data_IF_823292062598
#
_entry.id   IF_823292062598
#
_cell.length_a   1.000
_cell.length_b   1.000
_cell.length_c   1.000
_cell.angle_alpha   90.00
_cell.angle_beta   90.00
_cell.angle_gamma   90.00
#
_symmetry.space_group_name_H-M   'P 1'
#
loop_
_entity.id
_entity.type
_entity.pdbx_description
1 polymer ?
#
# COMPACT_ATOMS: atom_id res chain seq x y z
N UNK A 1 30.39 -0.51 -61.60
CA UNK A 1 30.97 -0.07 -60.41
C UNK A 1 30.58 1.01 -59.50
N UNK A 2 29.38 0.91 -60.00
CA UNK A 2 28.62 2.35 -58.85
C UNK A 2 27.30 1.31 -57.88
N UNK A 3 26.95 0.53 -58.24
CA UNK A 3 26.31 -0.50 -57.53
C UNK A 3 26.82 -1.45 -56.29
N UNK A 4 28.00 -1.23 -56.10
CA UNK A 4 28.45 -1.69 -54.79
C UNK A 4 28.42 -1.07 -53.67
N UNK A 5 28.90 0.59 -53.79
CA UNK A 5 28.60 1.74 -52.54
C UNK A 5 27.43 1.50 -52.15
N UNK A 6 26.14 1.38 -52.70
CA UNK A 6 25.06 2.42 -52.31
C UNK A 6 24.67 0.97 -51.22
N UNK A 7 24.73 -0.33 -51.69
CA UNK A 7 24.37 -1.51 -50.96
C UNK A 7 24.92 -1.48 -49.62
N UNK A 8 26.65 -0.69 -49.35
CA UNK A 8 27.01 -0.70 -48.76
C UNK A 8 26.41 -0.24 -47.36
N UNK A 9 25.84 1.21 -47.99
CA UNK A 9 25.23 2.52 -46.91
C UNK A 9 24.18 2.24 -46.54
N UNK A 10 23.36 1.37 -47.45
CA UNK A 10 21.93 0.80 -47.11
C UNK A 10 22.23 0.02 -45.67
N UNK A 11 23.16 -0.98 -45.89
CA UNK A 11 23.44 -1.94 -44.37
C UNK A 11 23.51 -1.54 -43.31
N UNK A 12 24.82 -0.42 -43.60
CA UNK A 12 25.38 0.58 -42.71
C UNK A 12 24.04 1.11 -41.80
N UNK A 13 23.02 1.84 -42.54
CA UNK A 13 22.16 2.84 -41.59
C UNK A 13 20.83 1.68 -41.53
N UNK A 14 20.94 0.68 -41.98
CA UNK A 14 19.35 -0.34 -41.92
C UNK A 14 19.97 -0.91 -40.13
N UNK A 15 21.12 -1.40 -40.14
CA UNK A 15 22.15 -1.60 -38.88
C UNK A 15 22.15 -0.60 -37.53
N UNK A 16 22.31 0.51 -37.98
CA UNK A 16 22.24 1.94 -36.95
C UNK A 16 20.41 2.23 -36.80
N UNK A 17 19.62 1.69 -37.79
CA UNK A 17 18.76 1.99 -36.96
C UNK A 17 17.84 0.60 -36.50
N UNK A 18 18.33 -0.36 -36.71
CA UNK A 18 18.19 -1.44 -35.40
C UNK A 18 18.47 -1.34 -33.74
N UNK A 19 19.82 -0.74 -33.99
CA UNK A 19 20.48 -0.36 -32.44
C UNK A 19 19.95 0.67 -31.88
N UNK A 20 19.28 2.11 -32.39
CA UNK A 20 18.63 2.78 -32.04
C UNK A 20 17.03 2.46 -31.95
N UNK A 21 16.73 1.49 -32.47
CA UNK A 21 15.14 0.76 -31.88
C UNK A 21 15.38 -0.01 -30.22
N UNK A 22 16.69 -0.96 -30.69
CA UNK A 22 16.68 -1.59 -29.31
C UNK A 22 16.99 -0.63 -27.96
N UNK A 23 17.74 0.46 -28.26
CA UNK A 23 18.12 1.66 -27.23
C UNK A 23 16.38 2.13 -26.75
N UNK A 24 15.90 2.25 -27.75
CA UNK A 24 14.70 3.20 -27.27
C UNK A 24 13.81 2.01 -26.69
N UNK A 25 13.51 1.04 -27.17
CA UNK A 25 12.67 -0.43 -26.23
C UNK A 25 13.29 -0.86 -25.01
N UNK A 26 14.82 -0.41 -25.00
CA UNK A 26 15.16 -0.59 -23.11
C UNK A 26 15.32 0.84 -22.97
N UNK A 27 14.61 1.70 -23.14
CA UNK A 27 14.28 3.04 -22.53
C UNK A 27 12.66 2.75 -22.04
N UNK A 28 12.09 2.00 -22.56
CA UNK A 28 10.92 1.53 -22.36
C UNK A 28 10.51 0.97 -20.69
N UNK A 29 11.41 -0.01 -20.96
CA UNK A 29 11.22 -0.71 -19.71
C UNK A 29 11.59 0.09 -18.05
N UNK A 30 11.61 1.13 -18.61
CA UNK A 30 11.98 2.16 -16.81
C UNK A 30 10.55 0.80 -16.15
N UNK A 31 11.43 0.01 -15.07
CA UNK A 31 10.18 -0.46 -14.15
C UNK A 31 9.66 0.30 -13.57
N UNK A 32 7.95 0.19 -13.80
CA UNK A 32 7.49 0.86 -12.37
C UNK A 32 8.04 0.53 -11.06
N UNK A 33 8.98 0.56 -10.42
CA UNK A 33 9.18 0.35 -8.79
C UNK A 33 7.76 0.82 -8.35
N UNK A 34 7.05 0.06 -8.07
CA UNK A 34 5.90 -0.05 -6.76
C UNK A 34 6.56 0.16 -5.96
N UNK A 35 6.21 1.46 -5.50
CA UNK A 35 6.91 1.53 -3.91
C UNK A 35 5.52 1.29 -2.70
N UNK A 36 6.31 0.04 -2.54
CA UNK A 36 5.31 -0.57 -1.39
C UNK A 36 5.17 0.79 -0.31
N UNK A 37 3.69 0.73 -0.32
CA UNK A 37 3.01 2.20 0.73
C UNK A 37 3.35 1.36 2.09
N UNK A 38 4.14 2.16 2.75
CA UNK A 38 4.66 2.19 3.95
C UNK A 38 3.62 2.07 4.61
N UNK A 39 2.59 1.35 5.68
CA UNK A 39 1.68 1.17 6.13
C UNK A 39 2.38 1.12 7.46
N UNK A 40 1.70 1.75 8.89
CA UNK A 40 1.83 1.73 10.29
C UNK A 40 0.44 1.54 10.84
N UNK A 41 0.38 1.44 11.85
CA UNK A 41 -0.71 1.23 12.84
C UNK A 41 -0.43 2.28 14.19
N UNK A 42 -1.62 3.14 14.99
CA UNK A 42 -1.37 3.94 15.83
C UNK A 42 -1.23 2.94 17.16
N UNK A 43 -0.41 3.14 18.11
CA UNK A 43 0.17 2.97 19.13
C UNK A 43 -0.91 2.75 20.45
N UNK A 44 -1.49 4.35 20.51
CA UNK A 44 -2.24 4.60 21.83
C UNK A 44 -4.00 4.66 21.41
N UNK A 45 -4.61 4.41 22.01
CA UNK A 45 -6.02 5.06 21.90
C UNK A 45 -6.41 6.87 21.91
N UNK A 46 -4.86 7.33 21.92
CA UNK A 46 -5.14 8.94 21.78
C UNK A 46 -3.48 9.34 21.27
N UNK A 47 -3.94 10.15 19.70
CA UNK A 47 -2.87 9.99 18.80
C UNK A 47 -2.96 11.60 18.41
N UNK A 48 -2.39 12.59 18.41
CA UNK A 48 -2.62 13.76 17.99
C UNK A 48 -1.70 13.78 16.45
N UNK A 49 -2.44 14.23 15.10
CA UNK A 49 -2.48 14.35 14.39
C UNK A 49 -1.79 15.73 13.92
N UNK A 50 -1.02 16.39 13.29
CA UNK A 50 -0.12 17.80 13.78
C UNK A 50 0.02 18.30 11.98
N UNK A 51 -0.45 19.44 11.99
CA UNK A 51 -0.11 20.12 10.71
C UNK A 51 1.22 20.33 9.74
N UNK A 52 2.24 19.91 11.20
CA UNK A 52 3.80 20.10 10.68
C UNK A 52 4.41 19.33 11.80
N UNK A 53 5.80 18.94 11.05
CA UNK A 53 6.28 18.14 11.87
C UNK A 53 7.57 18.25 13.24
N UNK A 54 6.81 19.21 14.39
CA UNK A 54 7.13 19.44 15.27
C UNK A 54 5.79 19.27 16.39
N UNK A 55 6.12 19.55 17.52
CA UNK A 55 4.85 19.51 18.61
C UNK A 55 4.70 21.00 18.97
N UNK A 56 4.90 22.18 18.25
CA UNK A 56 4.50 23.56 18.19
C UNK A 56 3.68 23.71 17.35
N UNK A 57 3.49 22.72 16.22
CA UNK A 57 2.38 22.33 15.21
C UNK A 57 1.14 22.49 15.74
N UNK A 58 0.03 23.18 15.22
CA UNK A 58 -1.46 22.84 15.97
C UNK A 58 -1.77 21.30 15.86
N UNK A 59 -2.35 20.70 16.91
CA UNK A 59 -3.55 19.87 16.50
C UNK A 59 -4.29 19.42 15.10
N UNK A 60 -4.40 19.13 14.23
CA UNK A 60 -5.16 18.85 13.46
C UNK A 60 -6.26 18.02 13.47
N UNK A 61 -5.92 16.92 14.14
CA UNK A 61 -6.90 16.10 14.49
C UNK A 61 -6.98 14.90 15.91
N UNK A 62 -7.74 14.34 16.65
CA UNK A 62 -6.96 13.58 17.63
C UNK A 62 -7.87 11.86 17.61
N UNK A 63 -7.23 11.23 16.89
CA UNK A 63 -7.82 10.16 17.22
C UNK A 63 -7.76 9.23 18.28
N UNK A 64 -8.93 9.05 18.62
CA UNK A 64 -9.41 7.86 19.67
C UNK A 64 -8.99 6.35 19.46
N UNK A 65 -8.66 5.98 18.37
CA UNK A 65 -8.50 4.67 18.26
C UNK A 65 -7.45 4.02 18.48
N UNK A 66 -6.66 2.94 19.30
CA UNK A 66 -5.48 2.36 19.02
C UNK A 66 -5.70 1.55 17.62
N UNK A 67 -4.22 1.00 16.93
CA UNK A 67 -4.36 -0.02 15.83
C UNK A 67 -4.73 1.04 14.66
N UNK A 68 -5.21 1.96 14.39
CA UNK A 68 -5.82 2.19 13.31
C UNK A 68 -4.95 2.49 12.49
N UNK A 69 -4.71 1.71 11.34
CA UNK A 69 -3.54 1.68 9.74
C UNK A 69 -3.55 2.80 9.67
N UNK A 70 -2.51 3.72 8.89
CA UNK A 70 -2.21 4.65 8.54
C UNK A 70 -0.97 4.37 7.82
N UNK A 71 -1.50 4.97 5.95
CA UNK A 71 -0.31 5.06 5.09
C UNK A 71 0.70 6.30 5.59
N UNK A 72 1.94 5.73 5.64
CA UNK A 72 3.24 6.87 5.59
C UNK A 72 3.31 7.35 3.79
N UNK A 73 3.34 8.35 3.93
CA UNK A 73 3.37 9.21 2.71
C UNK A 73 4.69 10.63 2.30
N UNK A 74 5.50 10.75 3.71
CA UNK A 74 6.72 11.04 3.94
C UNK A 74 7.06 11.29 5.00
N UNK A 75 8.45 11.22 5.35
CA UNK A 75 9.07 11.42 6.36
C UNK A 75 10.11 12.25 6.88
N UNK A 76 9.99 13.12 7.84
CA UNK A 76 11.17 14.04 8.08
C UNK A 76 11.59 13.40 9.96
N UNK A 77 13.00 13.50 10.21
CA UNK A 77 13.37 13.16 11.26
C UNK A 77 12.88 12.04 11.93
N UNK A 78 12.12 12.20 13.27
CA UNK A 78 11.39 11.52 14.20
C UNK A 78 9.50 11.61 13.66
N UNK A 79 9.22 12.45 12.62
CA UNK A 79 8.20 13.11 12.20
C UNK A 79 7.36 11.70 10.62
N UNK A 80 6.36 11.19 10.50
CA UNK A 80 5.89 10.39 9.91
C UNK A 80 4.61 11.44 9.20
N UNK A 81 4.39 11.99 8.29
CA UNK A 81 3.29 12.37 7.29
C UNK A 81 2.72 11.35 7.07
N UNK A 82 1.21 11.11 7.68
CA UNK A 82 0.43 9.86 7.55
C UNK A 82 -0.74 10.41 6.39
N UNK A 83 -1.77 9.24 5.56
CA UNK A 83 -3.16 9.26 5.11
C UNK A 83 -3.28 8.52 5.85
N UNK A 84 -4.93 8.93 6.57
CA UNK A 84 -5.65 7.52 7.01
C UNK A 84 -6.37 7.42 5.90
N UNK A 85 -7.45 6.22 6.36
CA UNK A 85 -8.74 5.58 5.88
C UNK A 85 -9.63 6.56 4.93
N UNK A 86 -9.62 8.28 5.62
CA UNK A 86 -10.57 9.10 5.24
C UNK A 86 -10.30 10.06 4.68
N UNK A 87 -8.78 9.95 3.88
CA UNK A 87 -7.58 10.91 3.53
C UNK A 87 -7.54 11.71 4.16
N UNK A 88 -7.15 11.92 5.67
CA UNK A 88 -6.74 13.35 6.41
C UNK A 88 -5.48 13.09 6.44
N UNK A 89 -4.78 13.78 6.30
CA UNK A 89 -3.26 14.24 6.40
C UNK A 89 -2.73 14.86 7.26
N UNK A 90 -1.43 14.50 7.81
CA UNK A 90 -0.75 15.25 9.09
C UNK A 90 0.25 14.39 9.32
N UNK A 91 1.06 15.17 10.14
CA UNK A 91 1.87 14.74 10.78
C UNK A 91 1.89 14.12 12.26
N UNK A 92 2.58 12.76 12.43
CA UNK A 92 2.47 12.21 13.90
C UNK A 92 3.84 11.53 13.88
N UNK A 93 4.37 11.91 15.12
CA UNK A 93 5.49 11.50 15.95
C UNK A 93 5.78 9.98 16.03
N UNK A 94 6.98 9.13 15.39
CA UNK A 94 7.19 7.89 15.32
C UNK A 94 6.78 6.85 16.85
N UNK A 95 7.13 7.67 18.18
CA UNK A 95 6.69 7.02 18.98
C UNK A 95 5.25 6.90 19.65
N UNK A 96 4.47 7.30 18.47
CA UNK A 96 2.89 7.40 18.52
C UNK A 96 2.31 6.40 17.46
N UNK A 97 3.29 5.54 16.92
CA UNK A 97 3.31 4.61 16.02
C UNK A 97 3.55 3.15 15.84
N UNK A 98 3.67 2.54 15.64
CA UNK A 98 3.63 0.92 15.63
C UNK A 98 3.66 -0.33 14.22
N UNK A 99 4.29 -0.92 13.93
CA UNK A 99 4.63 -1.99 13.53
C UNK A 99 3.83 -3.27 12.90
N UNK A 100 2.34 -3.38 14.16
CA UNK A 100 1.71 -3.62 13.93
C UNK A 100 0.67 -4.01 12.79
N UNK A 101 0.91 -5.22 12.45
CA UNK A 101 0.00 -5.24 11.23
C UNK A 101 -1.69 -5.24 11.57
N UNK A 102 -2.06 -4.31 10.78
CA UNK A 102 -3.76 -3.93 10.84
C UNK A 102 -4.36 -3.22 9.32
N UNK A 103 -5.39 -3.59 9.37
CA UNK A 103 -6.40 -3.17 8.33
C UNK A 103 -7.64 -2.87 8.21
N UNK A 104 -8.34 -2.14 7.72
CA UNK A 104 -9.90 -1.53 7.61
C UNK A 104 -10.36 -1.91 6.67
N UNK A 105 -11.77 -3.06 7.11
CA UNK A 105 -12.53 -3.51 6.07
C UNK A 105 -13.09 -2.25 5.39
N UNK A 106 -12.78 -2.05 3.54
CA UNK A 106 -12.93 -1.06 2.90
C UNK A 106 -14.64 -1.44 2.07
N UNK A 107 -15.04 -2.47 2.14
CA UNK A 107 -16.20 -3.27 1.02
C UNK A 107 -17.39 -3.16 2.25
N UNK A 108 -18.68 -3.16 1.74
CA UNK A 108 -19.72 -3.47 2.67
C UNK A 108 -20.09 -5.13 2.27
N UNK A 109 -20.77 -5.08 3.88
CA UNK A 109 -21.14 -7.01 3.57
C UNK A 109 -19.73 -7.64 3.25
N UNK A 110 -18.73 -7.69 3.47
CA UNK A 110 -17.66 -8.76 3.70
C UNK A 110 -17.51 -9.50 4.43
N UNK A 111 -17.37 -11.05 4.33
CA UNK A 111 -17.56 -12.11 5.18
C UNK A 111 -16.48 -12.87 5.74
N UNK A 112 -16.18 -13.15 6.75
CA UNK A 112 -15.00 -13.41 7.21
C UNK A 112 -15.55 -15.25 7.39
N UNK A 113 -14.50 -15.89 6.58
CA UNK A 113 -14.53 -17.72 6.79
C UNK A 113 -13.77 -18.35 7.53
N UNK A 114 -14.47 -19.25 7.70
CA UNK A 114 -13.49 -20.55 9.01
C UNK A 114 -12.23 -20.66 7.36
N UNK A 115 -12.27 -20.86 6.58
CA UNK A 115 -11.11 -21.03 5.35
C UNK A 115 -11.08 -20.17 4.38
N UNK A 116 -9.53 -20.02 4.01
CA UNK A 116 -9.23 -19.61 2.72
C UNK A 116 -9.82 -19.29 1.47
N UNK A 117 -11.20 -20.09 1.33
CA UNK A 117 -12.07 -20.03 0.02
C UNK A 117 -13.77 -19.64 0.46
N UNK A 118 -14.27 -19.01 -0.82
CA UNK A 118 -15.59 -18.97 -0.75
C UNK A 118 -16.68 -19.98 -0.54
N UNK A 119 -16.25 -21.06 -0.82
CA UNK A 119 -16.88 -22.19 -0.50
C UNK A 119 -16.70 -22.43 0.91
N UNK A 120 -16.31 -22.34 1.99
CA UNK A 120 -16.21 -22.30 3.49
C UNK A 120 -17.25 -21.66 4.12
N UNK A 121 -17.62 -22.14 5.60
CA UNK A 121 -18.71 -21.90 6.20
C UNK A 121 -18.45 -20.84 6.81
N UNK A 122 -19.06 -19.48 6.20
CA UNK A 122 -19.27 -17.82 6.69
C UNK A 122 -18.91 -18.22 8.61
N UNK A 123 -18.10 -17.28 8.95
CA UNK A 123 -18.25 -16.80 10.52
C UNK A 123 -19.04 -15.48 11.27
N UNK A 124 -18.67 -14.80 9.54
CA UNK A 124 -19.79 -13.12 10.36
C UNK A 124 -19.74 -12.26 9.68
N UNK A 125 -20.40 -11.71 8.97
CA UNK A 125 -20.52 -10.33 8.27
C UNK A 125 -19.84 -8.95 8.59
N UNK A 126 -19.23 -8.43 8.16
CA UNK A 126 -18.42 -7.23 8.38
C UNK A 126 -19.16 -5.91 7.83
N UNK A 127 -19.29 -5.17 8.16
CA UNK A 127 -19.42 -3.75 7.87
C UNK A 127 -18.27 -2.79 7.59
N UNK A 128 -18.29 -2.24 6.72
CA UNK A 128 -17.01 -1.26 6.22
C UNK A 128 -16.56 -0.16 7.68
N UNK A 129 -15.60 0.16 7.54
CA UNK A 129 -14.53 0.80 8.26
C UNK A 129 -14.34 -0.47 9.76
N UNK A 130 -14.74 -1.71 9.35
CA UNK A 130 -14.37 -2.30 11.13
C UNK A 130 -12.94 -2.57 11.04
N UNK A 131 -12.16 -2.29 12.26
CA UNK A 131 -10.48 -2.42 12.50
C UNK A 131 -10.61 -4.21 12.05
N UNK A 132 -9.63 -4.22 11.76
CA UNK A 132 -9.02 -5.76 11.75
C UNK A 132 -7.46 -6.33 12.22
N UNK A 133 -7.21 -7.20 12.97
CA UNK A 133 -5.95 -7.18 13.65
C UNK A 133 -5.23 -8.43 12.01
N UNK A 134 -4.24 -8.47 11.58
CA UNK A 134 -3.88 -9.27 10.82
C UNK A 134 -3.18 -10.17 11.25
N UNK A 135 -3.03 -11.51 11.31
CA UNK A 135 -2.46 -12.94 11.74
C UNK A 135 -1.40 -13.35 10.84
N UNK A 136 -1.75 -13.65 9.46
CA UNK A 136 -1.13 -13.83 8.55
C UNK A 136 -2.22 -13.60 6.97
N UNK A 137 -0.79 -13.10 5.99
CA UNK A 137 -1.74 -13.64 4.82
C UNK A 137 -0.94 -14.27 3.84
N UNK A 138 -1.94 -15.27 2.83
CA UNK A 138 -1.76 -15.68 1.68
C UNK A 138 -2.00 -14.79 0.52
N UNK A 139 -1.59 -15.70 -0.68
CA UNK A 139 -1.85 -14.21 -2.16
C UNK A 139 -3.22 -13.71 -2.33
N UNK A 140 -4.03 -14.60 -2.01
CA UNK A 140 -5.54 -13.99 -1.77
C UNK A 140 -6.19 -13.60 -0.34
N UNK A 141 -5.51 -14.07 0.50
CA UNK A 141 -6.38 -14.44 1.63
C UNK A 141 -5.59 -13.73 3.07
N UNK A 142 -6.10 -13.38 3.76
CA UNK A 142 -5.58 -12.76 4.96
C UNK A 142 -6.75 -13.62 6.40
N UNK A 143 -5.44 -13.69 6.99
CA UNK A 143 -6.29 -14.69 8.46
C UNK A 143 -6.19 -13.23 9.02
N UNK A 144 -7.33 -12.89 9.88
CA UNK A 144 -7.85 -11.61 10.62
C UNK A 144 -8.53 -12.41 12.16
N UNK A 145 -8.19 -11.21 12.45
CA UNK A 145 -9.16 -11.23 14.13
C UNK A 145 -9.66 -9.96 14.00
N UNK A 146 -11.24 -9.88 14.64
CA UNK A 146 -11.74 -8.85 14.77
C UNK A 146 -12.98 -9.42 15.83
N UNK A 147 -12.83 -8.80 17.04
CA UNK A 147 -13.40 -8.82 18.22
C UNK A 147 -12.88 -10.53 19.06
N UNK A 148 -14.27 -11.33 19.19
CA UNK A 148 -14.20 -12.38 19.04
C UNK A 148 -13.80 -13.44 18.15
N UNK A 149 -14.20 -13.06 16.79
CA UNK A 149 -14.11 -13.64 15.44
C UNK A 149 -12.80 -14.02 15.12
N UNK A 150 -11.92 -14.95 15.00
CA UNK A 150 -11.16 -15.27 14.06
C UNK A 150 -11.11 -16.32 12.74
N UNK A 151 -10.90 -15.71 11.22
CA UNK A 151 -10.67 -16.54 10.45
C UNK A 151 -10.61 -15.87 9.29
N UNK A 152 -11.05 -16.33 7.81
CA UNK A 152 -9.99 -15.49 6.63
C UNK A 152 -11.32 -14.99 6.06
N UNK A 153 -10.76 -13.48 5.33
CA UNK A 153 -11.42 -12.97 4.20
C UNK A 153 -10.15 -12.09 3.13
N UNK A 154 -11.32 -11.91 2.12
CA UNK A 154 -10.49 -11.72 0.77
C UNK A 154 -9.70 -10.48 0.99
N UNK A 155 -7.94 -10.15 0.97
CA UNK A 155 -7.41 -9.10 0.32
C UNK A 155 -7.58 -8.18 -0.32
N UNK A 156 -8.19 -8.03 -1.16
CA UNK A 156 -9.22 -7.13 -2.33
C UNK A 156 -9.93 -6.34 -1.29
N UNK A 157 -10.59 -6.44 -0.27
CA UNK A 157 -11.53 -6.00 1.22
C UNK A 157 -10.82 -5.00 2.37
N UNK A 158 -9.39 -5.26 2.09
CA UNK A 158 -8.95 -4.19 3.00
C UNK A 158 -8.29 -3.42 2.92
N UNK A 159 -7.63 -2.35 3.73
CA UNK A 159 -6.98 -1.17 3.12
C UNK A 159 -6.22 -1.45 4.24
N UNK A 160 -4.66 -0.71 4.24
CA UNK A 160 -3.44 -0.92 5.28
C UNK A 160 -2.92 -2.28 5.28
N UNK A 161 -2.19 -1.94 6.29
CA UNK A 161 -0.74 -3.13 6.16
C UNK A 161 -1.12 -4.51 6.22
N UNK A 162 -0.70 -5.48 4.76
CA UNK A 162 -1.63 -6.63 4.28
C UNK A 162 -0.30 -7.73 4.17
#
# INVERSE_FOLDING_TARGET
MRNVCVVKDIKKNLVILFYLLLIFIASLNQAYSQEDSLFLSLRNNKVHLRQGPSFDYPIKLIYKKKFLPVEVIDQLDNWRKIKDYESNTGWIHISQLSKKRTAINNKKNSIIFVRDTIYSKPLVKLEKGRLLLIKKCLDLWCKISSGSYTGWIRKENLWGKI
#
